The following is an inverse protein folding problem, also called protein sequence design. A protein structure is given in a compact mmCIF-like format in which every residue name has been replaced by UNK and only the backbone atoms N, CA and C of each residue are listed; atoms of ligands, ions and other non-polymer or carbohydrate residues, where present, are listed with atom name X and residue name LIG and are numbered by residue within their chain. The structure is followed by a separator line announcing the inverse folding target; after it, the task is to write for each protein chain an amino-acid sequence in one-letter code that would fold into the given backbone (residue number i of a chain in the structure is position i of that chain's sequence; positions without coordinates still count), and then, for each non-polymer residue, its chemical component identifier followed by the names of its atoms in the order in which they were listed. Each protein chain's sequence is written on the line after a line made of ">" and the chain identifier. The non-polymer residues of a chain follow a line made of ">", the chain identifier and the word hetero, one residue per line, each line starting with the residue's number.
data_IF_842800284321
#
_entry.id   IF_842800284321
#
_cell.length_a   1.000
_cell.length_b   1.000
_cell.length_c   1.000
_cell.angle_alpha   90.00
_cell.angle_beta   90.00
_cell.angle_gamma   90.00
#
_symmetry.space_group_name_H-M   'P 1'
#
loop_
_entity.id
_entity.type
_entity.pdbx_description
1 polymer ?
#
# COMPACT_ATOMS: atom_id res chain seq x y z
N UNK A 1 -56.81 -4.37 3.51
CA UNK A 1 -57.04 -5.68 3.51
C UNK A 1 -55.50 -5.33 3.75
N UNK A 2 -55.55 -6.36 5.18
CA UNK A 2 -53.98 -6.65 6.31
C UNK A 2 -53.62 -7.28 5.64
N UNK A 3 -51.94 -6.83 5.18
CA UNK A 3 -50.87 -7.67 5.01
C UNK A 3 -50.53 -8.42 6.28
N UNK A 4 -50.58 -9.56 6.25
CA UNK A 4 -49.82 -10.23 7.24
C UNK A 4 -48.07 -10.56 7.31
N UNK A 5 -47.51 -10.00 8.48
CA UNK A 5 -46.03 -10.36 7.93
C UNK A 5 -45.85 -11.60 8.96
N UNK A 6 -45.20 -12.92 7.58
CA UNK A 6 -44.89 -14.22 8.01
C UNK A 6 -43.53 -13.76 8.69
N UNK A 7 -43.65 -13.75 10.34
CA UNK A 7 -42.11 -13.61 11.32
C UNK A 7 -42.33 -15.26 10.85
N UNK A 8 -40.78 -15.42 10.11
CA UNK A 8 -40.25 -16.97 10.26
C UNK A 8 -40.32 -17.33 11.85
N UNK A 9 -40.39 -18.58 12.21
CA UNK A 9 -40.37 -18.83 13.31
C UNK A 9 -38.92 -19.33 13.82
N UNK A 10 -38.39 -18.12 15.04
CA UNK A 10 -37.19 -17.82 15.23
C UNK A 10 -36.72 -19.11 15.96
N UNK A 11 -35.54 -19.59 15.21
CA UNK A 11 -34.91 -20.69 15.34
C UNK A 11 -34.01 -20.86 17.21
N UNK A 12 -35.02 -21.68 18.05
CA UNK A 12 -34.85 -21.68 19.21
C UNK A 12 -33.33 -21.66 19.70
N UNK A 13 -33.33 -20.93 21.03
CA UNK A 13 -32.15 -21.07 21.94
C UNK A 13 -31.30 -22.27 21.60
N UNK A 14 -31.77 -23.40 21.81
CA UNK A 14 -31.01 -24.79 21.61
C UNK A 14 -30.02 -24.47 20.00
N UNK A 15 -31.00 -24.31 19.05
CA UNK A 15 -30.32 -24.23 17.49
C UNK A 15 -29.18 -23.00 17.33
N UNK A 16 -28.86 -21.99 18.22
CA UNK A 16 -28.48 -21.26 18.43
C UNK A 16 -27.07 -21.68 19.36
N UNK A 17 -27.24 -22.12 20.64
CA UNK A 17 -26.31 -22.90 21.50
C UNK A 17 -25.55 -24.12 20.32
N UNK A 18 -26.38 -24.76 19.85
CA UNK A 18 -25.10 -25.63 19.18
C UNK A 18 -24.63 -25.24 17.78
N UNK A 19 -25.15 -24.28 16.91
CA UNK A 19 -24.15 -23.54 16.41
C UNK A 19 -22.81 -22.57 16.48
N UNK A 20 -23.06 -22.28 17.64
CA UNK A 20 -21.69 -21.60 18.01
C UNK A 20 -21.10 -22.45 19.36
N UNK A 21 -21.61 -23.73 19.70
CA UNK A 21 -20.59 -24.85 19.88
C UNK A 21 -19.87 -25.20 18.71
N UNK A 22 -20.61 -25.61 17.81
CA UNK A 22 -19.71 -26.32 16.92
C UNK A 22 -18.97 -25.17 16.05
N UNK A 23 -19.20 -24.17 15.99
CA UNK A 23 -17.98 -23.02 15.47
C UNK A 23 -16.74 -22.96 16.41
N UNK A 24 -17.02 -22.55 17.56
CA UNK A 24 -15.93 -22.80 18.70
C UNK A 24 -14.82 -24.28 18.51
N UNK A 25 -15.72 -25.50 18.64
CA UNK A 25 -15.23 -26.69 18.16
C UNK A 25 -14.18 -26.43 17.12
N UNK A 26 -14.98 -26.22 15.90
CA UNK A 26 -14.48 -26.34 14.54
C UNK A 26 -13.15 -25.33 14.86
N UNK A 27 -13.45 -23.95 15.51
CA UNK A 27 -12.11 -22.53 15.28
C UNK A 27 -11.22 -23.34 16.15
N UNK A 28 -11.46 -24.12 17.31
CA UNK A 28 -10.11 -25.19 18.17
C UNK A 28 -9.47 -25.94 17.59
N UNK A 29 -10.37 -26.75 17.02
CA UNK A 29 -9.99 -27.84 16.11
C UNK A 29 -8.73 -27.52 15.01
N UNK A 30 -8.95 -26.32 14.47
CA UNK A 30 -8.39 -25.63 13.61
C UNK A 30 -6.74 -25.04 14.01
N UNK A 31 -7.17 -24.32 15.44
CA UNK A 31 -5.86 -23.62 15.94
C UNK A 31 -5.59 -24.49 16.36
N UNK A 32 -5.99 -26.13 17.07
CA UNK A 32 -4.52 -26.96 17.88
C UNK A 32 -4.35 -27.81 16.52
N UNK A 33 -5.31 -28.22 15.66
CA UNK A 33 -4.64 -28.69 14.10
C UNK A 33 -3.12 -28.24 13.34
N UNK A 34 -3.07 -26.74 13.14
CA UNK A 34 -2.49 -26.04 12.69
C UNK A 34 -0.93 -25.74 14.03
N UNK A 35 -1.33 -25.78 15.19
CA UNK A 35 -0.48 -26.30 16.34
C UNK A 35 0.38 -27.06 16.37
N UNK A 36 0.08 -28.63 16.18
CA UNK A 36 0.09 -29.64 16.14
C UNK A 36 1.23 -29.57 14.61
N UNK A 37 0.57 -29.51 13.86
CA UNK A 37 1.41 -29.28 12.21
C UNK A 37 2.73 -28.30 12.44
N UNK A 38 2.81 -26.92 12.97
CA UNK A 38 3.61 -26.31 13.29
C UNK A 38 4.77 -27.02 14.54
N UNK A 39 4.44 -28.25 15.45
CA UNK A 39 5.54 -28.95 15.93
C UNK A 39 6.42 -30.08 14.83
N UNK A 40 5.96 -30.57 14.07
CA UNK A 40 5.82 -31.70 13.03
C UNK A 40 6.84 -30.87 12.41
N UNK A 41 6.97 -29.60 12.14
CA UNK A 41 8.12 -28.91 11.34
C UNK A 41 9.59 -28.77 11.97
N UNK A 42 10.26 -29.18 11.71
CA UNK A 42 12.27 -28.80 11.75
C UNK A 42 12.20 -28.08 12.02
N UNK A 43 12.04 -26.29 12.64
CA UNK A 43 11.83 -25.29 12.15
C UNK A 43 12.38 -24.55 13.59
N UNK A 44 13.30 -23.67 14.00
CA UNK A 44 13.35 -23.02 14.72
C UNK A 44 12.97 -21.39 14.94
N UNK A 45 11.80 -20.93 15.74
CA UNK A 45 11.04 -20.14 15.31
C UNK A 45 11.88 -19.23 16.20
N UNK A 46 12.05 -17.63 15.57
CA UNK A 46 12.52 -16.92 16.03
C UNK A 46 12.54 -15.39 16.16
N UNK A 47 11.19 -15.32 16.58
CA UNK A 47 9.90 -14.38 16.76
C UNK A 47 10.58 -13.13 17.49
N UNK A 48 12.13 -13.27 18.21
CA UNK A 48 13.27 -11.98 18.60
C UNK A 48 13.43 -11.10 17.65
N UNK A 49 13.91 -11.55 16.51
CA UNK A 49 14.03 -10.80 14.98
C UNK A 49 13.03 -9.87 14.62
N UNK A 50 11.70 -10.29 14.93
CA UNK A 50 10.93 -9.20 14.31
C UNK A 50 11.11 -8.04 14.92
N UNK A 51 10.92 -7.25 15.90
CA UNK A 51 11.41 -5.75 15.78
C UNK A 51 12.24 -5.09 15.01
N UNK A 52 13.35 -5.67 14.66
CA UNK A 52 14.00 -5.24 13.92
C UNK A 52 13.89 -5.21 12.73
N UNK A 53 13.10 -5.47 12.26
CA UNK A 53 12.60 -5.24 10.65
C UNK A 53 11.62 -3.96 11.10
N UNK A 54 11.01 -3.65 11.52
CA UNK A 54 10.59 -2.27 12.00
C UNK A 54 11.48 -1.06 12.18
N UNK A 55 12.46 -1.28 13.28
CA UNK A 55 13.35 -0.40 13.42
C UNK A 55 14.06 -0.89 14.08
N UNK A 56 15.62 -0.35 13.57
CA UNK A 56 16.91 -1.27 14.09
C UNK A 56 17.96 -0.42 13.89
N UNK A 57 19.17 -0.38 15.31
CA UNK A 57 19.82 0.06 15.71
C UNK A 57 21.01 -0.20 14.76
N UNK A 58 21.77 0.92 13.69
CA UNK A 58 22.44 0.47 12.73
C UNK A 58 23.97 1.27 13.11
N UNK A 59 24.88 0.71 12.70
CA UNK A 59 26.13 1.23 13.30
C UNK A 59 26.54 1.77 11.90
N UNK A 60 26.57 3.39 12.18
CA UNK A 60 27.39 4.51 10.66
C UNK A 60 28.66 4.40 11.53
N UNK A 61 29.65 4.50 10.27
CA UNK A 61 31.01 4.65 10.13
C UNK A 61 31.21 5.84 9.95
N UNK A 62 31.84 6.79 11.00
CA UNK A 62 31.87 7.88 11.09
C UNK A 62 33.73 7.90 10.18
N UNK A 63 33.59 8.39 8.78
CA UNK A 63 34.73 8.15 8.09
C UNK A 63 35.26 9.97 7.55
N UNK A 64 36.72 9.60 7.99
CA UNK A 64 37.44 10.77 7.68
C UNK A 64 37.45 10.96 5.73
N UNK A 65 37.17 12.35 5.55
CA UNK A 65 36.59 13.21 4.26
C UNK A 65 38.66 13.49 3.68
N UNK A 66 39.60 13.63 4.73
CA UNK A 66 40.94 13.92 4.57
C UNK A 66 41.82 12.73 4.97
N UNK A 67 43.54 13.23 4.12
CA UNK A 67 44.35 12.43 4.56
C UNK A 67 44.92 13.22 5.63
N UNK A 68 46.11 12.23 6.78
CA UNK A 68 46.45 13.20 7.73
C UNK A 68 46.51 12.39 8.75
N UNK A 69 46.86 13.06 10.24
CA UNK A 69 47.36 12.28 11.20
C UNK A 69 45.90 12.75 11.93
N UNK A 70 45.68 11.94 13.35
CA UNK A 70 45.01 12.40 14.24
C UNK A 70 45.70 13.02 15.31
N UNK A 71 45.30 14.44 15.34
CA UNK A 71 46.59 15.36 15.93
C UNK A 71 46.21 15.59 17.66
N UNK A 72 44.61 15.50 18.07
CA UNK A 72 44.08 15.36 19.36
C UNK A 72 42.96 14.66 19.21
N UNK A 73 42.54 14.26 20.25
CA UNK A 73 41.25 13.44 20.56
C UNK A 73 41.06 13.84 21.94
N UNK A 74 39.57 15.07 22.18
CA UNK A 74 39.27 15.50 23.18
C UNK A 74 37.95 15.07 23.92
N UNK A 75 38.00 14.19 24.47
CA UNK A 75 36.34 14.16 24.97
C UNK A 75 35.42 15.02 26.20
N UNK A 76 34.56 14.95 25.08
CA UNK A 76 33.41 15.73 25.65
C UNK A 76 31.72 15.64 25.89
N UNK A 77 31.88 15.03 27.81
CA UNK A 77 30.79 14.46 27.48
C UNK A 77 30.79 12.86 27.13
N UNK A 78 29.63 12.81 26.40
CA UNK A 78 29.45 11.00 26.43
C UNK A 78 30.33 11.46 24.83
N UNK A 79 30.95 12.64 24.25
CA UNK A 79 31.21 11.79 22.67
C UNK A 79 32.77 12.74 22.67
N UNK A 80 33.62 12.20 22.09
CA UNK A 80 35.13 12.32 21.44
C UNK A 80 35.19 13.48 20.20
N UNK A 81 35.95 14.49 20.46
CA UNK A 81 36.25 15.55 19.30
C UNK A 81 37.33 14.97 18.82
N UNK A 82 37.47 14.38 17.56
CA UNK A 82 38.43 14.23 16.73
C UNK A 82 39.08 14.66 15.61
N UNK A 83 40.31 15.78 16.17
CA UNK A 83 40.84 16.41 15.06
C UNK A 83 41.88 16.18 14.16
N UNK A 84 41.54 16.06 12.52
CA UNK A 84 42.39 15.10 12.12
C UNK A 84 43.20 16.39 11.10
N UNK A 85 44.30 16.35 11.29
CA UNK A 85 45.39 17.66 10.48
C UNK A 85 45.61 17.03 9.29
N UNK A 86 45.49 17.42 8.14
CA UNK A 86 46.46 17.05 6.92
C UNK A 86 47.55 18.08 6.84
N UNK A 87 47.97 17.35 4.86
CA UNK A 87 49.79 18.13 5.01
C UNK A 87 49.29 19.43 4.62
N UNK A 88 48.36 20.39 3.92
CA UNK A 88 47.94 21.50 3.84
C UNK A 88 47.84 22.39 5.34
N UNK A 89 48.27 22.42 6.45
CA UNK A 89 47.89 22.47 7.69
C UNK A 89 46.25 22.79 7.91
N UNK A 90 45.50 22.41 6.85
CA UNK A 90 43.92 22.12 7.08
C UNK A 90 44.17 20.89 8.18
N UNK A 91 42.77 21.57 9.42
CA UNK A 91 42.02 20.36 10.24
C UNK A 91 40.61 20.62 10.54
N UNK A 92 40.26 19.06 10.06
CA UNK A 92 38.75 19.00 10.38
C UNK A 92 39.02 17.95 11.66
N UNK A 93 37.28 18.69 11.86
CA UNK A 93 36.51 17.97 13.54
C UNK A 93 35.68 17.00 13.00
N UNK A 94 35.96 15.97 13.41
CA UNK A 94 34.74 14.47 14.05
C UNK A 94 33.96 14.59 14.91
N UNK A 95 32.90 14.42 15.93
CA UNK A 95 32.42 13.69 16.78
C UNK A 95 32.25 12.26 16.72
N UNK A 96 32.69 11.78 17.40
CA UNK A 96 32.53 10.22 17.86
C UNK A 96 32.13 9.81 18.92
N UNK A 97 31.18 9.04 19.12
CA UNK A 97 30.90 9.13 20.33
C UNK A 97 32.31 8.17 20.93
N UNK A 98 32.18 8.25 22.27
CA UNK A 98 33.75 8.09 22.93
C UNK A 98 34.03 6.62 23.56
N UNK A 99 32.42 5.80 23.03
CA UNK A 99 33.23 3.94 23.25
C UNK A 99 32.90 3.76 22.19
N UNK A 100 32.64 4.47 20.76
CA UNK A 100 32.86 3.46 19.71
C UNK A 100 34.09 4.22 19.24
N UNK A 101 35.36 4.91 19.55
CA UNK A 101 36.38 5.30 18.73
C UNK A 101 36.94 4.22 18.64
N UNK A 102 37.18 4.24 17.15
CA UNK A 102 38.58 3.03 16.49
C UNK A 102 39.86 3.35 16.56
N UNK A 103 39.91 4.75 16.76
CA UNK A 103 41.30 5.63 16.15
C UNK A 103 42.39 6.35 17.60
N UNK A 104 43.51 6.01 17.69
CA UNK A 104 44.43 6.68 18.83
C UNK A 104 44.88 8.28 18.45
N UNK A 105 45.39 8.95 19.53
CA UNK A 105 46.10 10.06 19.21
C UNK A 105 47.62 9.82 18.17
N UNK A 106 47.65 10.33 17.14
CA UNK A 106 49.18 10.16 15.99
C UNK A 106 49.02 9.28 15.62
N UNK A 107 47.80 7.99 15.15
CA UNK A 107 47.68 7.06 14.28
C UNK A 107 47.36 7.99 12.86
N UNK A 108 47.84 7.73 11.64
CA UNK A 108 47.74 7.85 10.22
C UNK A 108 46.29 7.58 9.54
N UNK A 109 45.50 8.70 9.34
CA UNK A 109 44.22 7.91 8.48
C UNK A 109 44.36 8.81 7.05
N UNK A 110 43.42 7.88 6.14
CA UNK A 110 43.47 8.15 4.82
C UNK A 110 41.87 8.31 4.44
N UNK A 111 41.83 8.88 3.51
CA UNK A 111 39.94 9.28 3.00
C UNK A 111 39.33 7.91 2.80
N UNK A 112 38.25 8.39 3.88
CA UNK A 112 37.86 6.78 3.78
C UNK A 112 37.70 5.71 4.84
N UNK A 113 39.10 6.08 5.79
CA UNK A 113 39.13 5.46 7.18
C UNK A 113 38.14 5.71 8.37
N UNK A 114 37.38 4.17 8.66
CA UNK A 114 36.43 4.74 9.97
C UNK A 114 37.21 5.20 11.35
N UNK A 115 36.93 6.42 11.91
CA UNK A 115 36.96 6.90 13.22
C UNK A 115 36.26 6.60 14.31
N UNK A 116 35.16 6.01 14.29
CA UNK A 116 34.14 5.30 14.56
C UNK A 116 33.18 4.81 14.62
N UNK A 117 32.20 4.20 15.18
CA UNK A 117 30.85 4.33 14.63
C UNK A 117 29.50 5.18 16.07
N UNK A 118 28.74 5.66 14.78
CA UNK A 118 27.59 6.04 15.70
C UNK A 118 26.99 5.33 15.24
N UNK A 119 25.86 4.83 16.47
CA UNK A 119 24.23 4.20 16.52
C UNK A 119 23.38 5.25 16.59
N UNK A 120 22.87 4.57 15.04
CA UNK A 120 21.54 5.58 14.83
C UNK A 120 20.22 4.22 14.30
N UNK A 121 19.40 4.63 14.69
CA UNK A 121 17.96 4.18 14.79
C UNK A 121 17.76 4.36 13.26
N UNK A 122 17.01 2.81 12.38
CA UNK A 122 16.74 3.37 11.26
C UNK A 122 15.83 2.69 11.10
N UNK A 123 14.72 3.15 9.89
CA UNK A 123 13.49 2.32 9.41
C UNK A 123 14.40 1.01 9.27
N UNK A 124 13.48 0.00 9.54
CA UNK A 124 13.63 -1.31 8.81
C UNK A 124 12.54 -1.85 7.70
N UNK A 125 12.82 -2.87 7.03
CA UNK A 125 12.05 -3.22 5.66
C UNK A 125 10.76 -3.41 5.87
N UNK A 126 10.51 -4.05 6.75
CA UNK A 126 8.67 -4.36 6.50
C UNK A 126 7.77 -2.82 6.62
N UNK A 127 8.84 -1.95 7.72
CA UNK A 127 7.59 -0.22 7.49
C UNK A 127 8.19 -0.07 6.51
N UNK A 128 9.26 0.27 6.31
CA UNK A 128 9.48 1.16 4.33
C UNK A 128 8.38 0.27 3.33
N UNK A 129 8.20 -1.16 3.10
CA UNK A 129 7.61 -1.34 2.77
C UNK A 129 6.04 -1.50 2.44
N UNK A 130 5.46 -0.98 3.81
CA UNK A 130 4.09 -0.77 4.01
C UNK A 130 3.77 0.96 4.00
N UNK A 131 4.65 1.82 3.92
CA UNK A 131 4.61 2.96 3.59
C UNK A 131 4.63 3.51 2.07
N UNK A 132 5.41 2.24 1.07
CA UNK A 132 5.25 2.04 -0.02
C UNK A 132 4.21 1.47 -0.44
N UNK A 133 3.68 0.47 0.19
CA UNK A 133 2.04 -0.19 -0.50
C UNK A 133 1.46 1.10 -0.04
N UNK A 134 1.12 1.71 0.92
CA UNK A 134 0.44 2.76 1.24
C UNK A 134 0.75 3.90 0.24
N UNK A 135 1.24 4.36 0.09
CA UNK A 135 1.90 5.37 -1.33
C UNK A 135 1.18 5.06 -2.14
N UNK A 136 2.03 3.99 -2.79
CA UNK A 136 1.42 3.50 -4.63
C UNK A 136 -0.17 3.52 -4.47
N UNK A 137 -0.74 2.80 -2.91
CA UNK A 137 -2.32 2.28 -3.26
C UNK A 137 -3.13 4.06 -3.30
N UNK A 138 -2.45 5.03 -2.76
CA UNK A 138 -3.37 6.15 -2.46
C UNK A 138 -3.38 7.03 -3.92
N UNK A 139 -1.89 6.83 -4.36
CA UNK A 139 -1.79 7.70 -5.40
C UNK A 139 -2.80 6.76 -6.77
N UNK A 140 -2.64 5.75 -6.68
CA UNK A 140 -3.51 5.31 -7.73
C UNK A 140 -4.82 5.16 -7.87
N UNK A 141 -5.42 4.92 -6.43
CA UNK A 141 -6.81 5.03 -6.44
C UNK A 141 -7.40 6.65 -6.62
N UNK A 142 -6.20 7.63 -6.31
CA UNK A 142 -6.83 9.08 -7.10
C UNK A 142 -6.90 8.75 -8.41
N UNK A 143 -6.21 8.69 -9.23
CA UNK A 143 -6.21 8.75 -10.56
C UNK A 143 -7.43 7.54 -11.29
N UNK A 144 -7.51 6.18 -10.46
CA UNK A 144 -8.13 5.61 -10.70
C UNK A 144 -9.99 6.33 -10.24
N UNK A 145 -9.87 7.15 -9.56
CA UNK A 145 -11.31 7.41 -9.29
C UNK A 145 -11.74 8.67 -10.19
N UNK A 146 -10.02 9.36 -10.48
CA UNK A 146 -10.97 10.19 -11.77
C UNK A 146 -10.70 9.67 -13.08
N UNK A 147 -10.06 8.67 -13.45
CA UNK A 147 -10.45 8.10 -14.70
C UNK A 147 -12.21 6.79 -14.61
N UNK A 148 -12.24 6.50 -13.56
CA UNK A 148 -13.86 5.77 -13.69
C UNK A 148 -14.63 6.63 -13.17
N UNK A 149 -14.74 8.16 -12.74
CA UNK A 149 -15.70 9.03 -12.87
C UNK A 149 -16.16 9.17 -14.51
N UNK A 150 -14.93 9.84 -15.31
CA UNK A 150 -14.82 10.13 -16.52
C UNK A 150 -15.83 8.72 -17.51
N UNK A 151 -15.07 7.49 -17.31
CA UNK A 151 -15.42 6.31 -18.18
C UNK A 151 -16.89 5.48 -17.53
N UNK A 152 -17.32 6.29 -16.49
CA UNK A 152 -18.59 5.73 -15.83
C UNK A 152 -19.64 6.66 -16.70
N UNK A 153 -19.74 7.64 -16.36
CA UNK A 153 -20.45 8.91 -17.34
C UNK A 153 -19.98 8.62 -18.37
N UNK A 154 -19.00 8.60 -19.50
CA UNK A 154 -19.05 8.21 -20.91
C UNK A 154 -19.93 7.18 -21.07
N UNK A 155 -19.86 5.97 -20.54
CA UNK A 155 -20.56 4.54 -20.60
C UNK A 155 -22.29 4.86 -20.62
N UNK A 156 -22.93 5.71 -19.85
CA UNK A 156 -23.97 6.21 -19.63
C UNK A 156 -24.48 7.05 -20.32
N UNK A 157 -23.52 7.68 -21.25
CA UNK A 157 -23.53 8.77 -22.72
C UNK A 157 -24.89 8.27 -23.24
N UNK A 158 -25.38 9.01 -23.66
CA UNK A 158 -26.29 8.63 -25.68
C UNK A 158 -25.22 8.63 -26.70
N UNK A 159 -24.24 9.50 -26.75
CA UNK A 159 -23.22 9.22 -27.37
C UNK A 159 -22.86 7.79 -27.88
N UNK A 160 -22.55 7.29 -29.31
CA UNK A 160 -22.81 5.70 -29.03
C UNK A 160 -21.40 5.89 -29.35
N UNK A 161 -20.17 6.50 -29.68
CA UNK A 161 -19.00 6.51 -29.49
C UNK A 161 -18.14 6.55 -28.43
N UNK A 162 -18.39 7.50 -27.27
CA UNK A 162 -18.50 7.43 -25.70
C UNK A 162 -18.47 6.26 -25.12
N UNK A 163 -19.53 5.73 -25.31
CA UNK A 163 -20.40 4.62 -24.90
C UNK A 163 -19.16 3.35 -25.15
N UNK A 164 -19.27 3.16 -26.17
CA UNK A 164 -18.88 2.15 -27.51
C UNK A 164 -17.12 1.74 -26.47
N UNK A 165 -16.23 2.96 -26.49
CA UNK A 165 -15.08 3.38 -25.91
C UNK A 165 -14.73 3.35 -24.80
N UNK A 166 -15.70 3.16 -23.50
CA UNK A 166 -15.72 2.95 -22.31
C UNK A 166 -16.30 1.81 -21.91
N UNK A 167 -17.07 0.97 -22.75
CA UNK A 167 -17.76 -0.14 -22.75
C UNK A 167 -16.11 -1.07 -23.32
N UNK A 168 -15.44 -0.95 -24.27
CA UNK A 168 -13.85 -1.38 -24.66
C UNK A 168 -13.52 -1.55 -23.61
N UNK A 169 -12.88 -0.38 -22.84
CA UNK A 169 -12.15 -0.06 -21.97
C UNK A 169 -11.65 -0.65 -20.48
N UNK A 170 -13.44 -1.29 -20.03
CA UNK A 170 -13.64 -1.36 -19.15
C UNK A 170 -13.57 -3.02 -19.20
N UNK A 171 -14.56 -3.47 -20.49
CA UNK A 171 -14.22 -5.21 -20.82
C UNK A 171 -12.89 -5.77 -20.71
N UNK A 172 -11.92 -4.85 -21.35
CA UNK A 172 -10.62 -5.50 -21.61
C UNK A 172 -9.74 -5.53 -20.15
N UNK A 173 -10.42 -4.82 -19.72
CA UNK A 173 -9.43 -4.35 -18.26
C UNK A 173 -9.92 -5.10 -17.10
N UNK A 174 -11.14 -5.34 -16.95
CA UNK A 174 -11.83 -6.41 -16.37
C UNK A 174 -11.67 -7.83 -16.36
N UNK A 175 -11.25 -8.41 -17.88
CA UNK A 175 -11.33 -9.24 -18.08
C UNK A 175 -10.08 -10.26 -18.41
N UNK A 176 -9.29 -8.94 -17.93
CA UNK A 176 -7.36 -9.87 -18.00
C UNK A 176 -7.10 -9.84 -16.79
N UNK A 177 -6.07 -10.12 -16.47
CA UNK A 177 -5.53 -10.48 -14.69
C UNK A 177 -4.41 -9.18 -14.77
N UNK A 178 -4.86 -8.78 -13.77
CA UNK A 178 -4.01 -7.84 -13.39
C UNK A 178 -2.12 -7.45 -13.73
N UNK A 179 -1.64 -8.65 -12.90
CA UNK A 179 -0.36 -8.87 -13.10
C UNK A 179 0.31 -8.90 -14.13
N UNK A 180 -0.83 -9.14 -15.60
CA UNK A 180 -0.45 -9.31 -16.77
C UNK A 180 -0.47 -7.65 -17.53
N UNK A 181 -1.18 -6.86 -16.84
CA UNK A 181 -0.84 -5.53 -17.21
C UNK A 181 -0.54 -4.68 -16.06
N UNK A 182 -0.09 -5.07 -15.06
CA UNK A 182 1.68 -4.74 -14.64
C UNK A 182 2.86 -4.83 -16.02
N UNK A 183 2.84 -6.06 -16.25
CA UNK A 183 3.79 -6.53 -17.34
C UNK A 183 3.70 -5.98 -18.71
N UNK A 184 2.59 -5.55 -19.08
CA UNK A 184 2.64 -4.68 -20.36
C UNK A 184 3.06 -3.10 -20.04
N UNK A 185 2.19 -2.36 -18.55
CA UNK A 185 2.76 -1.31 -18.16
C UNK A 185 4.20 -0.93 -18.63
N UNK A 186 4.80 -2.11 -17.32
CA UNK A 186 6.93 -1.67 -17.36
C UNK A 186 7.54 -2.46 -18.24
N UNK A 187 7.43 -3.39 -18.99
CA UNK A 187 7.83 -4.29 -19.76
C UNK A 187 7.72 -3.62 -21.14
N UNK A 188 6.53 -3.56 -21.90
CA UNK A 188 6.57 -3.32 -23.06
C UNK A 188 6.20 -1.29 -23.26
N UNK A 189 5.04 -0.54 -22.27
CA UNK A 189 5.16 0.63 -21.91
C UNK A 189 6.26 1.02 -22.39
N UNK A 190 6.74 1.42 -20.43
CA UNK A 190 7.73 1.42 -20.03
C UNK A 190 9.13 1.74 -20.82
N UNK A 191 9.64 0.59 -21.48
CA UNK A 191 10.38 0.13 -22.06
C UNK A 191 10.22 1.29 -22.77
N UNK A 192 8.87 0.98 -24.10
CA UNK A 192 8.76 1.93 -25.68
C UNK A 192 8.91 3.61 -24.80
N UNK A 193 8.06 3.82 -23.82
CA UNK A 193 8.56 5.56 -23.67
C UNK A 193 9.83 5.77 -22.74
N UNK A 194 10.85 5.07 -22.28
CA UNK A 194 11.91 5.40 -21.63
C UNK A 194 13.06 5.16 -22.83
N UNK A 195 12.90 4.49 -23.76
CA UNK A 195 13.57 4.31 -25.25
C UNK A 195 13.45 5.65 -25.52
N UNK A 196 12.06 6.16 -26.19
CA UNK A 196 11.66 7.39 -25.98
C UNK A 196 12.01 8.81 -26.06
N UNK A 197 12.09 9.18 -24.35
CA UNK A 197 12.39 9.83 -23.41
C UNK A 197 14.16 10.03 -23.41
N UNK A 198 14.75 8.79 -23.59
CA UNK A 198 16.15 9.07 -23.72
C UNK A 198 17.32 9.00 -25.15
N UNK A 199 15.80 9.13 -25.90
CA UNK A 199 16.58 9.47 -27.75
C UNK A 199 16.57 11.00 -27.54
N UNK A 200 15.29 11.31 -26.99
CA UNK A 200 15.41 13.23 -26.90
C UNK A 200 15.94 14.26 -25.05
N UNK A 201 17.11 13.25 -24.60
CA UNK A 201 17.99 14.01 -23.53
C UNK A 201 16.95 14.06 -22.33
N UNK A 202 15.94 13.33 -21.96
CA UNK A 202 14.94 13.48 -21.32
C UNK A 202 14.79 12.40 -20.24
N UNK A 203 15.04 12.71 -18.50
CA UNK A 203 15.14 11.78 -17.63
C UNK A 203 14.35 10.41 -18.02
N UNK A 204 14.72 9.05 -17.41
CA UNK A 204 13.73 8.74 -17.49
C UNK A 204 12.53 8.41 -16.24
N UNK A 205 11.72 7.76 -16.81
CA UNK A 205 10.91 7.19 -15.86
C UNK A 205 10.51 6.38 -15.12
N UNK A 206 10.74 6.22 -13.40
CA UNK A 206 11.09 5.51 -12.52
C UNK A 206 10.16 4.08 -12.57
N UNK A 207 10.13 3.29 -12.60
CA UNK A 207 8.95 2.01 -12.36
C UNK A 207 8.42 2.14 -11.62
N UNK A 208 8.08 2.77 -10.30
CA UNK A 208 7.02 3.05 -9.62
C UNK A 208 5.33 3.84 -10.41
N UNK A 209 6.40 4.89 -11.26
CA UNK A 209 4.91 5.14 -12.08
C UNK A 209 4.44 4.38 -12.88
N UNK A 210 5.09 3.18 -13.18
CA UNK A 210 4.63 2.28 -14.46
C UNK A 210 3.41 1.73 -13.99
N UNK A 211 3.92 1.26 -12.59
CA UNK A 211 3.30 0.25 -11.31
C UNK A 211 1.93 1.28 -11.18
N UNK A 212 2.22 2.55 -10.73
CA UNK A 212 0.77 3.51 -10.27
C UNK A 212 0.06 3.92 -12.03
N UNK A 213 0.56 3.80 -12.76
CA UNK A 213 -0.67 3.81 -14.19
C UNK A 213 -0.82 2.76 -14.41
N UNK A 214 -0.36 1.33 -13.98
CA UNK A 214 -1.40 -0.30 -14.28
C UNK A 214 -2.61 -0.20 -13.27
N UNK A 215 -2.22 0.52 -12.18
CA UNK A 215 -3.09 0.05 -10.65
C UNK A 215 -4.54 0.82 -10.81
N UNK A 216 -3.75 2.38 -11.34
CA UNK A 216 -4.74 3.44 -11.55
C UNK A 216 -6.15 3.10 -13.28
N UNK A 217 -5.39 2.84 -14.08
CA UNK A 217 -6.00 2.17 -14.84
C UNK A 217 -6.67 0.88 -14.23
N UNK A 218 -6.57 -0.10 -14.25
CA UNK A 218 -7.32 -1.18 -13.34
C UNK A 218 -8.32 -0.98 -12.83
N UNK A 219 -7.94 0.23 -11.76
CA UNK A 219 -9.15 0.39 -10.62
C UNK A 219 -10.13 0.93 -11.65
N UNK A 220 -9.45 1.92 -12.25
CA UNK A 220 -10.51 2.82 -13.03
C UNK A 220 -12.07 2.30 -13.58
N UNK A 221 -11.27 0.93 -14.38
CA UNK A 221 -12.67 0.30 -15.03
C UNK A 221 -13.43 -0.53 -13.80
N UNK A 222 -12.89 -0.93 -12.62
CA UNK A 222 -14.08 -1.10 -11.73
C UNK A 222 -14.75 0.61 -11.10
N UNK A 223 -14.02 1.17 -11.13
CA UNK A 223 -14.99 2.59 -10.29
C UNK A 223 -15.81 2.82 -11.57
N UNK A 224 -15.41 2.72 -12.88
CA UNK A 224 -16.50 3.15 -13.97
C UNK A 224 -17.97 2.58 -13.67
N UNK A 225 -17.63 1.00 -13.13
CA UNK A 225 -18.81 0.05 -12.77
C UNK A 225 -19.65 0.42 -11.82
N UNK A 226 -18.81 0.85 -10.93
CA UNK A 226 -19.57 1.70 -9.44
C UNK A 226 -20.36 2.83 -9.57
N UNK A 227 -19.53 3.63 -10.26
CA UNK A 227 -20.50 4.81 -10.85
C UNK A 227 -21.31 4.24 -11.74
N UNK A 228 -21.34 4.02 -12.69
CA UNK A 228 -22.46 3.29 -13.45
C UNK A 228 -23.88 2.92 -12.78
N UNK A 229 -23.56 1.66 -12.00
CA UNK A 229 -24.03 1.47 -11.19
C UNK A 229 -25.20 1.67 -10.23
N UNK A 230 -24.25 3.24 -9.49
CA UNK A 230 -24.60 4.39 -8.91
C UNK A 230 -25.69 5.27 -9.21
N UNK A 231 -25.24 5.47 -10.29
CA UNK A 231 -26.61 6.20 -11.45
C UNK A 231 -27.77 5.21 -11.56
N UNK A 232 -27.06 4.11 -12.04
CA UNK A 232 -28.69 3.08 -12.30
C UNK A 232 -29.75 2.72 -11.37
N UNK A 233 -29.17 3.12 -10.22
CA UNK A 233 -29.72 2.28 -9.01
C UNK A 233 -30.93 3.25 -8.69
N UNK A 234 -30.40 4.49 -8.82
CA UNK A 234 -32.04 5.95 -8.34
C UNK A 234 -32.73 5.65 -9.17
N UNK A 235 -34.10 6.08 -8.86
CA UNK A 235 -35.13 5.51 -9.51
C UNK A 235 -35.62 6.57 -10.68
N UNK A 236 -35.81 5.71 -11.59
CA UNK A 236 -36.45 6.05 -12.43
C UNK A 236 -37.00 7.11 -12.72
N UNK A 237 -38.51 6.78 -11.56
CA UNK A 237 -39.69 8.41 -11.43
C UNK A 237 -38.48 9.72 -11.47
N UNK A 238 -37.45 9.30 -10.63
CA UNK A 238 -36.68 10.49 -9.97
C UNK A 238 -36.51 11.57 -11.33
N UNK A 239 -35.93 10.63 -12.49
CA UNK A 239 -35.82 11.55 -14.09
C UNK A 239 -36.60 11.47 -14.77
N UNK A 240 -37.92 10.75 -14.26
CA UNK A 240 -39.49 11.06 -15.11
C UNK A 240 -40.09 12.30 -14.78
N UNK A 241 -40.22 12.46 -13.39
CA UNK A 241 -40.64 13.55 -12.63
C UNK A 241 -40.10 15.26 -12.79
N UNK A 242 -38.46 14.77 -12.45
CA UNK A 242 -38.05 15.92 -13.33
C UNK A 242 -38.24 16.38 -14.46
N UNK A 243 -38.68 15.56 -15.73
CA UNK A 243 -38.82 15.83 -17.02
C UNK A 243 -40.00 16.57 -17.32
N UNK A 244 -40.89 15.67 -16.12
CA UNK A 244 -42.19 16.04 -16.17
C UNK A 244 -42.19 17.80 -15.90
N UNK A 245 -41.64 17.95 -15.13
CA UNK A 245 -41.44 19.46 -14.40
C UNK A 245 -40.81 20.30 -15.19
N UNK A 246 -40.30 20.27 -16.42
CA UNK A 246 -39.48 20.97 -17.67
C UNK A 246 -38.41 20.79 -17.37
N UNK A 247 -37.51 20.17 -16.57
CA UNK A 247 -36.09 19.62 -16.15
C UNK A 247 -35.63 19.74 -17.59
N UNK A 248 -34.33 19.96 -17.95
CA UNK A 248 -33.82 19.32 -19.17
C UNK A 248 -33.28 18.01 -18.86
N UNK A 249 -32.72 16.81 -19.16
CA UNK A 249 -31.82 15.56 -18.57
C UNK A 249 -30.59 16.00 -17.79
N UNK A 250 -30.09 16.89 -19.22
CA UNK A 250 -28.50 17.52 -17.93
C UNK A 250 -28.51 18.04 -16.44
N UNK A 251 -30.10 19.27 -16.92
CA UNK A 251 -29.91 19.74 -15.28
C UNK A 251 -30.50 18.58 -14.11
N UNK A 252 -31.48 17.67 -14.66
CA UNK A 252 -32.07 16.59 -14.17
C UNK A 252 -30.77 15.61 -13.63
N UNK A 253 -29.73 15.70 -14.44
CA UNK A 253 -28.77 14.30 -13.79
C UNK A 253 -27.67 15.37 -12.85
N UNK A 254 -27.29 16.88 -13.22
CA UNK A 254 -26.74 17.53 -11.81
C UNK A 254 -26.90 17.38 -10.73
N UNK A 255 -29.16 18.19 -10.39
CA UNK A 255 -29.10 17.97 -9.21
C UNK A 255 -29.65 17.73 -8.44
N UNK A 256 -30.27 16.66 -9.21
CA UNK A 256 -31.27 15.44 -8.80
C UNK A 256 -30.56 14.10 -8.71
N UNK A 257 -30.31 13.65 -9.50
CA UNK A 257 -29.84 12.13 -9.89
C UNK A 257 -28.42 12.23 -9.43
N UNK A 258 -26.94 12.88 -9.86
CA UNK A 258 -25.91 12.82 -9.48
C UNK A 258 -25.90 13.17 -7.94
N UNK A 259 -26.70 13.68 -6.95
CA UNK A 259 -25.91 14.27 -5.61
C UNK A 259 -26.90 12.54 -4.71
N UNK A 260 -27.99 12.13 -5.27
CA UNK A 260 -28.23 10.96 -5.29
C UNK A 260 -27.42 9.81 -5.22
N UNK A 261 -27.32 9.59 -6.35
CA UNK A 261 -26.01 8.58 -6.96
C UNK A 261 -25.19 8.53 -6.41
N UNK A 262 -24.20 9.51 -5.91
CA UNK A 262 -22.69 9.69 -4.80
C UNK A 262 -22.87 9.22 -3.70
N UNK A 263 -24.03 9.46 -2.82
CA UNK A 263 -24.13 8.64 -1.90
C UNK A 263 -24.41 7.07 -1.62
N UNK A 264 -24.54 6.47 -3.17
CA UNK A 264 -24.89 5.06 -3.18
C UNK A 264 -22.82 4.92 -3.46
N UNK A 265 -22.54 5.33 -4.67
CA UNK A 265 -20.79 5.23 -5.15
C UNK A 265 -20.02 5.16 -3.89
N UNK A 266 -20.10 6.10 -2.84
CA UNK A 266 -18.96 6.59 -1.94
C UNK A 266 -18.76 4.86 -1.15
N UNK A 267 -19.88 3.99 -0.60
CA UNK A 267 -19.24 2.96 0.12
C UNK A 267 -18.53 1.76 -0.70
N UNK A 268 -18.89 1.58 -2.07
CA UNK A 268 -17.99 0.43 -2.62
C UNK A 268 -16.91 1.24 -2.80
N UNK A 269 -16.67 2.44 -3.41
CA UNK A 269 -15.37 3.26 -3.46
C UNK A 269 -14.56 2.59 -2.81
N UNK A 270 -15.50 2.95 -0.94
CA UNK A 270 -14.17 2.66 -0.10
C UNK A 270 -13.53 1.17 0.09
N UNK A 271 -14.43 0.28 -0.33
CA UNK A 271 -13.95 -1.45 -0.79
C UNK A 271 -12.49 -1.37 -1.95
N UNK A 272 -13.26 -0.73 -3.21
CA UNK A 272 -12.12 -0.66 -4.07
C UNK A 272 -10.71 0.04 -3.61
N UNK A 273 -10.45 0.65 -2.62
CA UNK A 273 -9.42 0.73 -2.24
C UNK A 273 -8.76 0.28 -1.05
N UNK A 274 -9.73 -0.47 -0.77
CA UNK A 274 -9.44 -1.59 0.31
C UNK A 274 -8.54 -2.77 -0.34
N UNK A 275 -9.31 -3.50 -1.48
CA UNK A 275 -8.78 -3.87 -2.56
C UNK A 275 -7.50 -3.80 -3.09
N UNK A 276 -7.39 -2.42 -3.56
CA UNK A 276 -5.96 -1.27 -4.45
C UNK A 276 -4.89 -1.94 -3.43
N UNK A 277 -5.31 -1.96 -1.77
CA UNK A 277 -4.14 -2.17 -1.06
C UNK A 277 -3.69 -3.41 -1.09
N UNK A 278 -4.13 -4.70 -1.01
CA UNK A 278 -3.60 -5.93 -1.84
C UNK A 278 -3.34 -5.90 -3.00
N UNK A 279 -4.10 -5.64 -3.99
CA UNK A 279 -3.57 -5.66 -5.55
C UNK A 279 -2.23 -4.91 -5.56
N UNK A 280 -1.62 -4.09 -4.77
CA UNK A 280 -0.31 -3.41 -5.03
C UNK A 280 0.58 -4.32 -4.17
N UNK A 281 0.67 -5.37 -3.84
CA UNK A 281 0.81 -6.39 -3.84
C UNK A 281 1.82 -7.22 -4.76
N UNK A 282 1.40 -6.87 -5.81
CA UNK A 282 1.79 -7.38 -7.08
C UNK A 282 3.06 -6.49 -7.72
N UNK A 283 3.32 -5.54 -7.67
CA UNK A 283 4.12 -4.67 -8.01
C UNK A 283 5.04 -4.42 -7.27
N UNK A 284 5.77 -5.57 -6.58
CA UNK A 284 6.79 -6.48 -6.04
C UNK A 284 7.33 -7.46 -7.61
N UNK A 285 6.67 -7.67 -8.58
CA UNK A 285 7.03 -8.49 -9.83
C UNK A 285 8.03 -7.37 -10.35
N UNK A 286 7.89 -5.80 -10.89
CA UNK A 286 8.50 -4.98 -11.23
C UNK A 286 9.61 -4.40 -10.12
N UNK A 287 10.33 -5.41 -9.58
CA UNK A 287 10.84 -4.43 -8.28
C UNK A 287 10.77 -3.36 -7.85
N UNK A 288 9.41 -2.90 -7.28
CA UNK A 288 8.70 -2.05 -6.17
C UNK A 288 8.85 -2.89 -5.16
N UNK A 289 9.48 -2.20 -3.91
CA UNK A 289 9.87 -2.60 -2.45
C UNK A 289 8.10 -2.32 -1.91
N UNK A 290 7.38 -2.87 -2.05
CA UNK A 290 6.08 -2.80 -1.13
C UNK A 290 6.21 -3.85 -0.04
N UNK A 291 5.06 -4.07 0.56
CA UNK A 291 5.57 -4.59 2.14
C UNK A 291 5.52 -6.21 1.57
N UNK A 292 4.79 -7.03 0.65
CA UNK A 292 5.36 -8.15 -0.07
C UNK A 292 6.27 -8.31 -0.31
N UNK A 293 7.20 -7.71 -1.28
CA UNK A 293 8.20 -7.64 -1.90
C UNK A 293 9.62 -7.82 -0.83
N UNK A 294 9.22 -6.12 -0.06
CA UNK A 294 9.88 -6.29 1.71
C UNK A 294 10.28 -7.68 2.23
N UNK A 295 8.89 -8.50 2.38
CA UNK A 295 8.56 -9.54 3.30
C UNK A 295 10.25 -10.78 2.47
N UNK A 296 9.57 -10.66 1.00
CA UNK A 296 10.35 -11.76 0.19
C UNK A 296 12.01 -11.71 0.70
N UNK A 297 12.53 -10.31 0.33
CA UNK A 297 13.17 -9.50 1.16
C UNK A 297 14.14 -10.41 1.81
N UNK A 298 13.33 -9.45 3.18
CA UNK A 298 13.71 -10.28 4.34
C UNK A 298 14.26 -11.67 4.75
N UNK A 299 13.21 -12.65 3.93
CA UNK A 299 13.01 -13.90 4.18
C UNK A 299 14.45 -14.61 3.24
N UNK A 300 14.90 -13.60 2.19
CA UNK A 300 15.58 -14.42 1.60
C UNK A 300 17.28 -13.79 2.43
N UNK A 301 17.08 -12.66 3.11
CA UNK A 301 18.78 -12.47 3.59
C UNK A 301 18.62 -13.27 5.49
N UNK A 302 17.51 -13.40 5.90
CA UNK A 302 17.30 -13.89 7.07
C UNK A 302 17.02 -15.71 7.38
N UNK A 303 16.53 -16.10 6.08
CA UNK A 303 16.11 -17.52 5.77
C UNK A 303 14.95 -18.01 7.00
N UNK A 304 14.20 -17.03 7.27
CA UNK A 304 12.88 -17.42 8.50
C UNK A 304 11.57 -17.21 7.80
N UNK A 305 11.07 -17.92 6.74
CA UNK A 305 10.29 -17.82 5.74
C UNK A 305 8.95 -17.72 6.90
N UNK A 306 8.76 -18.61 7.96
CA UNK A 306 6.93 -18.54 8.44
C UNK A 306 6.97 -17.50 9.18
N UNK A 307 7.81 -17.08 10.14
CA UNK A 307 7.65 -15.82 10.64
C UNK A 307 7.07 -14.92 9.75
N UNK A 308 8.39 -14.52 8.96
CA UNK A 308 7.92 -13.20 7.58
C UNK A 308 6.33 -13.05 7.13
N UNK A 309 6.45 -14.52 6.65
CA UNK A 309 5.64 -14.62 5.17
C UNK A 309 4.03 -14.37 6.78
N UNK A 310 4.06 -14.83 7.66
CA UNK A 310 2.74 -14.78 8.81
C UNK A 310 2.42 -13.66 9.25
N UNK A 311 4.04 -12.36 9.84
CA UNK A 311 4.11 -11.30 9.89
C UNK A 311 3.18 -10.35 8.97
N UNK A 312 3.54 -10.49 7.52
CA UNK A 312 3.18 -10.08 6.52
C UNK A 312 1.65 -10.04 6.31
N UNK A 313 1.22 -10.92 6.38
CA UNK A 313 -0.30 -11.60 6.49
C UNK A 313 -0.80 -10.93 7.51
N UNK A 314 -0.65 -11.08 8.62
CA UNK A 314 -0.84 -9.86 9.96
C UNK A 314 -0.86 -8.68 9.84
N UNK A 315 -0.08 -7.92 9.14
CA UNK A 315 0.34 -6.64 8.94
C UNK A 315 -1.18 -6.15 7.55
N UNK A 316 -0.86 -6.86 6.56
CA UNK A 316 -2.15 -6.59 5.35
C UNK A 316 -3.25 -7.27 6.16
N UNK A 317 -3.75 -7.86 6.98
CA UNK A 317 -4.57 -7.71 7.88
C UNK A 317 -5.03 -6.72 8.40
N UNK A 318 -4.27 -6.00 9.37
CA UNK A 318 -4.38 -5.27 10.30
C UNK A 318 -4.63 -3.67 9.66
N UNK A 319 -4.01 -3.83 8.06
CA UNK A 319 -4.20 -2.50 7.63
C UNK A 319 -5.35 -2.63 7.09
N UNK A 320 -5.97 -3.01 6.43
CA UNK A 320 -7.47 -3.60 5.54
C UNK A 320 -8.23 -3.79 6.53
N UNK A 321 -8.19 -4.28 7.92
CA UNK A 321 -9.01 -4.27 8.91
C UNK A 321 -9.29 -2.82 9.33
N UNK A 322 -8.58 -1.53 9.68
CA UNK A 322 -8.34 -0.70 10.32
C UNK A 322 -8.98 0.29 9.16
N UNK A 323 -8.57 0.04 8.15
CA UNK A 323 -9.40 0.84 6.75
C UNK A 323 -10.93 0.20 6.61
N UNK A 324 -11.27 -0.93 7.04
CA UNK A 324 -12.30 -1.36 6.85
C UNK A 324 -13.48 -0.88 8.06
N UNK A 325 -12.75 -0.61 8.91
CA UNK A 325 -13.21 0.29 10.16
C UNK A 325 -13.67 1.41 10.15
N UNK A 326 -13.01 2.09 9.80
CA UNK A 326 -12.66 3.18 9.15
C UNK A 326 -14.30 3.56 8.41
N UNK A 327 -14.04 2.88 7.33
CA UNK A 327 -15.08 3.27 6.55
C UNK A 327 -16.33 3.19 6.98
N UNK A 328 -16.59 1.85 7.66
CA UNK A 328 -17.64 1.56 8.25
C UNK A 328 -18.38 2.52 9.24
N UNK A 329 -17.18 3.51 10.01
CA UNK A 329 -17.82 4.72 10.89
C UNK A 329 -18.11 5.49 10.20
N UNK A 330 -17.52 5.73 8.74
CA UNK A 330 -18.05 7.03 7.87
C UNK A 330 -19.36 6.60 7.17
N UNK A 331 -19.59 5.31 6.64
CA UNK A 331 -21.08 5.19 6.72
C UNK A 331 -22.16 5.43 6.94
N UNK A 332 -22.10 4.79 8.51
CA UNK A 332 -22.74 5.19 9.30
C UNK A 332 -23.19 6.95 9.84
N UNK A 333 -22.19 7.51 9.47
CA UNK A 333 -22.42 8.42 9.61
C UNK A 333 -23.23 9.64 8.52
N UNK A 334 -23.00 9.06 7.82
CA UNK A 334 -23.44 9.56 6.27
C UNK A 334 -24.83 8.98 6.34
N UNK A 335 -25.45 7.88 7.13
CA UNK A 335 -26.75 7.35 6.68
C UNK A 335 -27.77 8.07 7.38
N UNK A 336 -27.02 8.65 9.12
CA UNK A 336 -27.62 9.38 9.56
C UNK A 336 -28.20 11.01 9.17
N UNK A 337 -27.63 11.05 7.96
CA UNK A 337 -27.89 12.39 7.57
C UNK A 337 -28.31 11.97 6.21
#
# INVERSE_FOLDING_TARGET
>A
MSGYSLRTPGKGRSYNLFWKTFFFIGLFATIAGLYWTTQQVDYVWRWERIPNYFYYEADLDITTGIEGQISSIKKTGQNSLVLVRGEDNESFQYEVPSDSLMVYQGDSVFVGDTIGTKKEWKMGLLLKGLLITLKVSAISIVFGIALGLMTGLARISANPALRMTAITYIELIRGSPLLVQIFIWYFVLGTLINSLLSKYDIPQVPPLWFGVASLAIFAGAYVAEIVRAGIQSVNRGQMEAARSLGMSKFYAMKHIILPQAFRRILPPLAGQFISMIKDSSLLGVIAIRDLTKATREAVATSLQPFELWFLCAVLYLILTFAFSMFVQYLEKRMVQR
#
